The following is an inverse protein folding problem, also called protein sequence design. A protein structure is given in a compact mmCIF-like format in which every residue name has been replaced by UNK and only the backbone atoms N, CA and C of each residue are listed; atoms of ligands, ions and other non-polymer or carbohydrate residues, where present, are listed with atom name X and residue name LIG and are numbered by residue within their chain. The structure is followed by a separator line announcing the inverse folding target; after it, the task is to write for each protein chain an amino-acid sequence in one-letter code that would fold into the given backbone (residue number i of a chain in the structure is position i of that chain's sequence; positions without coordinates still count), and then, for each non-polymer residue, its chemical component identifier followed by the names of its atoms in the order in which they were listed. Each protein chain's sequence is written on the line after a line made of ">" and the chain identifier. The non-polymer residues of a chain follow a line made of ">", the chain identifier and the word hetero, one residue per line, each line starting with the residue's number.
data_IF_079320797134
#
_entry.id   IF_079320797134
#
_cell.length_a   1.000
_cell.length_b   1.000
_cell.length_c   1.000
_cell.angle_alpha   90.00
_cell.angle_beta   90.00
_cell.angle_gamma   90.00
#
_symmetry.space_group_name_H-M   'P 1'
#
loop_
_entity.id
_entity.type
_entity.pdbx_description
1 polymer ?
#
# COMPACT_ATOMS: atom_id res chain seq x y z
N UNK A 1 -2.83 2.80 -9.84
CA UNK A 1 -2.84 4.02 -8.66
C UNK A 1 -1.20 4.47 -8.92
N UNK A 2 -0.70 5.23 -9.71
CA UNK A 2 0.38 5.57 -9.93
C UNK A 2 1.49 6.67 -9.02
N UNK A 3 2.86 6.30 -8.23
CA UNK A 3 2.95 7.21 -7.83
C UNK A 3 4.73 7.08 -8.27
N UNK A 4 5.39 8.35 -8.48
CA UNK A 4 6.74 8.81 -8.36
C UNK A 4 7.51 7.92 -7.26
N UNK A 5 8.56 6.88 -7.08
CA UNK A 5 9.10 7.06 -5.46
C UNK A 5 10.59 7.08 -6.06
N UNK A 6 11.48 7.18 -4.97
CA UNK A 6 12.86 6.88 -4.73
C UNK A 6 13.29 5.80 -3.93
N UNK A 7 13.91 4.74 -4.41
CA UNK A 7 14.23 4.03 -3.39
C UNK A 7 15.72 4.66 -2.20
N UNK A 8 15.05 4.06 -1.09
CA UNK A 8 16.19 4.73 -0.23
C UNK A 8 16.95 3.49 0.52
N UNK A 9 16.19 2.12 0.56
CA UNK A 9 16.85 0.98 0.19
C UNK A 9 16.18 -0.27 -0.11
N UNK A 10 17.10 -1.49 -0.55
CA UNK A 10 16.21 -2.23 -0.77
C UNK A 10 16.64 -3.51 0.23
N UNK A 11 15.37 -4.48 0.44
CA UNK A 11 15.74 -5.51 1.29
C UNK A 11 15.63 -6.74 0.65
N UNK A 12 16.38 -7.50 0.27
CA UNK A 12 15.65 -8.44 -0.74
C UNK A 12 15.57 -9.50 0.86
N UNK A 13 14.71 -10.80 -0.03
CA UNK A 13 14.51 -11.97 1.07
C UNK A 13 15.44 -12.58 1.81
N UNK A 14 15.25 -13.65 2.82
CA UNK A 14 16.47 -14.24 3.34
C UNK A 14 17.22 -15.29 2.16
N UNK A 15 16.05 -15.87 1.75
CA UNK A 15 16.75 -16.69 0.34
C UNK A 15 16.98 -16.40 -0.93
N UNK A 16 18.37 -16.45 -1.51
CA UNK A 16 18.78 -15.88 -2.86
C UNK A 16 17.85 -16.22 -3.66
N UNK A 17 16.42 -17.33 -3.56
CA UNK A 17 15.65 -17.66 -4.39
C UNK A 17 14.31 -16.94 -4.18
N UNK A 18 14.24 -16.03 -3.04
CA UNK A 18 13.17 -15.16 -2.46
C UNK A 18 12.86 -14.29 -3.31
N UNK A 19 11.95 -14.28 -4.41
CA UNK A 19 11.23 -12.95 -4.95
C UNK A 19 10.30 -11.51 -4.59
N UNK A 20 10.10 -12.14 -2.92
CA UNK A 20 9.47 -11.47 -2.27
C UNK A 20 10.79 -10.49 -1.00
N UNK A 21 10.41 -9.43 -0.86
CA UNK A 21 10.89 -8.46 0.03
C UNK A 21 10.53 -7.03 0.35
N UNK A 22 11.21 -6.02 0.65
CA UNK A 22 10.60 -4.71 1.32
C UNK A 22 11.63 -4.21 0.76
N UNK A 23 11.10 -2.86 0.57
CA UNK A 23 11.63 -1.36 0.05
C UNK A 23 11.15 0.11 1.04
N UNK A 24 12.31 0.08 1.01
CA UNK A 24 12.15 1.45 1.94
C UNK A 24 12.34 2.46 0.78
N UNK A 25 11.20 3.32 0.58
CA UNK A 25 11.01 3.80 -0.08
C UNK A 25 10.77 5.69 0.01
N UNK A 26 11.21 6.58 -0.30
CA UNK A 26 11.31 8.43 -0.08
C UNK A 26 9.52 8.46 -1.44
N UNK A 27 8.41 8.78 -0.68
CA UNK A 27 7.29 9.43 -1.36
C UNK A 27 6.95 10.84 -0.80
N UNK A 28 6.77 11.70 -1.52
CA UNK A 28 5.74 13.15 -1.01
C UNK A 28 6.51 13.60 0.14
N UNK A 29 8.06 13.43 0.75
CA UNK A 29 8.85 13.53 1.98
C UNK A 29 8.78 12.70 2.81
N UNK A 30 7.40 11.35 2.85
CA UNK A 30 7.55 10.49 4.11
C UNK A 30 8.47 9.35 3.22
N UNK A 31 9.02 8.74 4.67
CA UNK A 31 9.86 7.36 3.99
C UNK A 31 8.58 5.84 4.09
N UNK A 32 8.44 5.18 3.26
CA UNK A 32 7.46 4.14 3.03
C UNK A 32 8.50 3.54 3.41
N UNK A 33 8.04 2.05 4.09
CA UNK A 33 8.35 0.56 3.96
C UNK A 33 7.29 -0.31 3.56
N UNK A 34 7.82 -0.82 2.30
CA UNK A 34 6.47 -1.44 1.13
C UNK A 34 7.18 -2.61 0.87
N UNK A 35 6.02 -3.78 1.14
CA UNK A 35 6.25 -5.05 0.53
C UNK A 35 6.27 -5.12 -0.92
N UNK A 36 7.25 -5.81 -1.90
CA UNK A 36 7.57 -5.86 -3.20
C UNK A 36 7.87 -7.19 -3.44
N UNK A 37 6.99 -7.82 -4.26
CA UNK A 37 7.33 -9.41 -5.40
C UNK A 37 8.07 -8.64 -6.46
N UNK A 38 9.31 -9.11 -6.76
CA UNK A 38 9.99 -9.15 -8.06
C UNK A 38 10.29 -10.22 -9.22
N UNK A 39 9.39 -9.86 -10.38
CA UNK A 39 9.74 -10.72 -11.32
C UNK A 39 10.97 -12.45 -11.11
N UNK A 40 11.56 -11.78 -10.66
CA UNK A 40 12.88 -12.73 -10.76
C UNK A 40 13.55 -12.48 -9.03
N UNK A 41 14.72 -13.25 -8.85
CA UNK A 41 15.20 -12.81 -7.66
C UNK A 41 16.62 -12.18 -7.95
N UNK A 42 16.74 -11.59 -8.68
CA UNK A 42 18.13 -11.58 -9.79
C UNK A 42 17.90 -9.91 -9.66
N UNK A 43 16.48 -9.23 -9.49
CA UNK A 43 16.16 -8.54 -10.39
C UNK A 43 16.05 -7.06 -8.98
N UNK A 44 16.69 -7.62 -7.86
CA UNK A 44 17.24 -7.04 -6.74
C UNK A 44 17.98 -6.17 -6.91
N UNK A 45 19.24 -6.63 -8.23
CA UNK A 45 20.25 -6.31 -7.81
C UNK A 45 20.60 -4.77 -8.93
N UNK A 46 19.21 -4.39 -9.73
CA UNK A 46 18.87 -3.74 -10.59
C UNK A 46 18.11 -2.04 -9.75
N UNK A 47 18.24 -2.65 -8.19
CA UNK A 47 17.40 -1.61 -7.20
C UNK A 47 18.88 -0.96 -6.10
N UNK A 48 18.78 0.11 -7.51
CA UNK A 48 20.46 1.20 -6.15
C UNK A 48 19.29 2.32 -5.50
N UNK A 49 20.02 2.90 -4.46
CA UNK A 49 19.83 3.79 -3.90
C UNK A 49 19.48 5.00 -4.47
N UNK A 50 18.48 5.99 -4.11
CA UNK A 50 18.89 6.79 -5.36
C UNK A 50 17.51 6.76 -6.04
N UNK A 51 17.45 5.59 -6.84
CA UNK A 51 17.28 5.12 -8.50
C UNK A 51 15.41 5.80 -8.61
N UNK A 52 14.92 6.34 -9.22
CA UNK A 52 13.42 7.00 -9.16
C UNK A 52 12.69 5.91 -10.02
N UNK A 53 11.42 5.43 -9.85
CA UNK A 53 10.49 4.88 -10.55
C UNK A 53 8.98 5.28 -10.29
N UNK A 54 8.12 4.91 -11.44
CA UNK A 54 6.66 4.83 -11.19
C UNK A 54 6.30 3.66 -11.21
N UNK A 55 5.50 3.80 -10.00
CA UNK A 55 4.92 2.36 -9.25
C UNK A 55 3.74 2.38 -8.72
N UNK A 56 3.00 1.36 -9.11
CA UNK A 56 1.54 1.17 -8.39
C UNK A 56 1.85 0.78 -7.02
N UNK A 57 1.18 2.19 -6.20
CA UNK A 57 1.25 1.34 -4.88
C UNK A 57 -0.17 1.45 -3.67
N UNK A 58 -0.57 0.57 -3.51
CA UNK A 58 -1.49 -0.11 -2.72
C UNK A 58 -1.25 -0.72 -1.02
N UNK A 59 -2.70 -0.42 -0.10
CA UNK A 59 -2.65 -1.07 0.54
C UNK A 59 -3.29 -2.00 0.57
N UNK A 60 -2.96 -3.43 0.90
CA UNK A 60 -3.84 -4.63 1.32
C UNK A 60 -4.17 -5.15 2.47
N UNK A 61 -5.91 -4.81 2.41
CA UNK A 61 -6.39 -5.06 4.07
C UNK A 61 -5.63 -6.37 4.53
N UNK A 62 -5.08 -6.53 5.68
CA UNK A 62 -4.59 -7.60 6.75
C UNK A 62 -5.16 -7.41 8.11
N UNK A 63 -5.99 -6.60 8.54
CA UNK A 63 -6.10 -6.06 9.79
C UNK A 63 -8.10 -5.39 9.82
N UNK A 64 -7.98 -4.17 10.76
CA UNK A 64 -9.26 -3.65 10.65
C UNK A 64 -9.45 -2.94 9.45
N UNK A 65 -11.26 -2.76 9.37
CA UNK A 65 -11.72 -1.49 7.97
C UNK A 65 -12.59 -0.99 9.23
N UNK A 66 -12.82 0.76 9.56
CA UNK A 66 -13.53 1.17 10.01
C UNK A 66 -14.12 2.12 9.59
N UNK A 67 -15.16 2.36 9.49
CA UNK A 67 -15.87 3.86 9.15
C UNK A 67 -15.76 4.63 10.20
N UNK A 68 -15.48 5.89 9.96
CA UNK A 68 -15.32 7.13 10.81
C UNK A 68 -16.06 7.80 10.48
N UNK A 69 -16.95 8.58 11.60
CA UNK A 69 -17.76 9.59 11.88
C UNK A 69 -17.00 10.97 10.79
N UNK A 70 -15.85 11.42 11.02
CA UNK A 70 -15.17 12.43 9.97
C UNK A 70 -13.11 12.35 10.52
N UNK A 71 -12.70 12.32 9.72
CA UNK A 71 -10.60 12.23 10.22
C UNK A 71 -10.11 12.52 9.07
N UNK A 72 -9.25 13.45 9.95
CA UNK A 72 -7.90 13.56 8.96
C UNK A 72 -7.50 12.80 8.09
N UNK A 73 -7.09 13.04 7.44
CA UNK A 73 -6.18 12.08 6.40
C UNK A 73 -4.62 12.00 7.35
N UNK A 74 -4.64 10.53 7.39
CA UNK A 74 -3.19 10.05 7.89
C UNK A 74 -2.60 9.05 7.32
N UNK A 75 -1.33 8.88 7.37
CA UNK A 75 -1.01 7.01 7.00
C UNK A 75 0.44 6.92 8.36
N UNK A 76 -0.45 6.22 8.79
CA UNK A 76 1.04 5.53 9.83
C UNK A 76 1.56 4.42 10.15
N UNK A 77 2.51 4.45 10.09
CA UNK A 77 3.41 3.39 10.35
C UNK A 77 2.82 2.37 11.82
N UNK A 78 2.56 0.88 11.35
CA UNK A 78 2.27 0.35 12.71
C UNK A 78 3.84 -0.99 12.82
N UNK A 79 4.98 -0.72 11.90
CA UNK A 79 6.17 -1.18 11.58
C UNK A 79 6.10 -2.27 10.31
N UNK A 80 7.79 -2.32 10.05
CA UNK A 80 7.64 -3.07 8.61
C UNK A 80 6.93 -2.63 7.64
N UNK A 81 6.05 -3.52 7.22
CA UNK A 81 5.48 -3.14 5.60
C UNK A 81 4.01 -3.04 6.07
N UNK A 82 3.53 -2.97 7.67
CA UNK A 82 2.28 -2.52 7.81
C UNK A 82 2.16 -0.79 8.11
N UNK A 83 0.86 -0.30 7.64
CA UNK A 83 0.18 0.35 7.81
C UNK A 83 -1.05 0.50 8.14
N UNK A 84 -1.23 1.95 8.91
CA UNK A 84 -2.91 2.39 9.23
C UNK A 84 -2.51 3.45 8.01
N UNK A 85 -4.01 3.19 7.24
CA UNK A 85 -4.56 4.46 6.63
C UNK A 85 -5.69 5.14 7.19
N UNK A 86 -5.94 6.67 7.19
CA UNK A 86 -6.86 7.20 7.50
C UNK A 86 -6.94 7.97 5.87
N UNK A 87 -8.56 8.16 5.81
CA UNK A 87 -9.11 8.89 4.16
C UNK A 87 -10.27 9.25 4.07
N UNK A 88 -10.18 9.68 2.96
CA UNK A 88 -11.74 10.30 2.07
C UNK A 88 -11.94 8.77 1.34
N UNK A 89 -12.74 8.00 1.49
CA UNK A 89 -13.20 7.40 0.09
C UNK A 89 -13.74 8.07 -1.21
N UNK A 90 -12.85 8.22 -2.64
CA UNK A 90 -13.16 8.87 -3.51
C UNK A 90 -13.74 7.63 -4.48
N UNK A 91 -13.86 6.86 -4.22
CA UNK A 91 -14.52 5.70 -5.17
C UNK A 91 -14.12 4.70 -5.07
N UNK A 92 -15.02 3.24 -5.43
CA UNK A 92 -15.27 2.37 -5.09
C UNK A 92 -15.72 1.47 -6.16
N UNK A 93 -14.69 0.22 -6.29
CA UNK A 93 -14.61 -0.40 -7.82
C UNK A 93 -14.44 -2.10 -7.12
N UNK A 94 -15.66 -2.82 -6.62
CA UNK A 94 -15.63 -4.34 -6.13
C UNK A 94 -14.92 -4.73 -5.30
N UNK A 95 -13.48 -4.93 -4.50
CA UNK A 95 -12.99 -5.00 -3.72
C UNK A 95 -11.93 -4.11 -3.18
N UNK A 96 -11.80 -3.25 -4.41
CA UNK A 96 -11.11 -1.98 -4.29
C UNK A 96 -11.43 -0.78 -4.11
N UNK A 97 -10.55 0.09 -3.34
CA UNK A 97 -11.47 1.53 -3.08
C UNK A 97 -10.30 2.12 -3.72
N UNK A 98 -10.67 3.56 -3.78
CA UNK A 98 -8.97 4.55 -3.83
C UNK A 98 -10.07 5.39 -2.89
N UNK A 99 -8.88 5.85 -1.52
CA UNK A 99 -8.86 6.48 -0.64
C UNK A 99 -8.22 7.70 -0.63
N UNK A 100 -8.07 8.97 -0.44
CA UNK A 100 -7.56 9.94 0.05
C UNK A 100 -6.89 9.93 0.96
N UNK A 101 -5.57 9.58 1.38
CA UNK A 101 -4.74 9.85 2.75
C UNK A 101 -3.93 11.00 2.62
N UNK A 102 -3.11 11.17 3.45
CA UNK A 102 -1.67 11.79 2.95
C UNK A 102 -1.14 11.37 1.91
N UNK A 103 -0.80 10.35 1.11
CA UNK A 103 -0.66 9.65 0.08
C UNK A 103 -2.12 9.07 -0.42
N UNK A 104 -2.46 9.27 -1.74
CA UNK A 104 -3.71 8.88 -2.27
C UNK A 104 -3.10 7.34 -2.64
N UNK A 105 -3.97 6.04 -1.97
CA UNK A 105 -3.97 4.95 -2.34
C UNK A 105 -4.86 4.42 -2.77
N UNK A 106 -4.66 3.31 -3.61
CA UNK A 106 -5.61 1.95 -3.64
C UNK A 106 -6.04 1.32 -2.74
N UNK A 107 -7.03 1.02 -2.12
CA UNK A 107 -6.67 -0.27 -0.87
C UNK A 107 -7.67 -1.99 -1.54
N UNK A 108 -6.93 -2.75 -1.42
CA UNK A 108 -7.22 -4.07 -1.76
C UNK A 108 -8.05 -4.47 -0.50
N UNK A 109 -9.47 -4.87 -0.48
CA UNK A 109 -10.18 -5.49 0.70
C UNK A 109 -9.95 -6.74 0.70
N UNK A 110 -9.08 -7.34 -0.18
CA UNK A 110 -9.55 -9.16 -0.27
C UNK A 110 -9.54 -9.81 0.99
N UNK A 111 -10.59 -11.01 1.29
CA UNK A 111 -11.84 -10.87 0.68
C UNK A 111 -12.93 -9.38 0.71
N UNK A 112 -13.44 -9.24 -0.40
CA UNK A 112 -14.62 -8.61 -0.53
C UNK A 112 -14.93 -8.08 0.85
N UNK A 113 -15.40 -7.05 1.07
CA UNK A 113 -16.36 -6.31 2.05
C UNK A 113 -17.60 -6.69 1.94
N UNK A 114 -18.06 -7.19 1.02
CA UNK A 114 -19.80 -7.35 -0.14
C UNK A 114 -20.09 -8.80 0.10
N UNK A 115 -20.29 -9.18 1.86
CA UNK A 115 -21.41 -10.33 2.16
C UNK A 115 -20.93 -11.48 2.88
N UNK A 116 -21.49 -12.17 3.95
CA UNK A 116 -22.62 -11.12 4.97
C UNK A 116 -21.76 -11.56 6.36
N UNK A 117 -21.41 -10.63 6.79
CA UNK A 117 -20.45 -10.83 7.94
C UNK A 117 -20.16 -8.86 8.63
N UNK A 118 -21.74 -7.96 8.91
CA UNK A 118 -21.70 -7.08 9.46
C UNK A 118 -20.53 -6.03 9.35
N UNK A 119 -19.92 -6.11 8.17
CA UNK A 119 -19.53 -4.61 7.96
C UNK A 119 -20.61 -3.77 6.84
N UNK A 120 -20.78 -2.39 7.54
CA UNK A 120 -21.49 -1.71 6.70
C UNK A 120 -21.12 -1.51 5.16
N UNK A 121 -22.07 -1.45 4.02
CA UNK A 121 -21.78 -0.90 2.53
C UNK A 121 -20.89 0.33 2.38
N UNK A 122 -19.16 -0.02 2.12
CA UNK A 122 -18.34 1.02 1.81
C UNK A 122 -18.94 2.15 1.03
N UNK A 123 -19.03 3.48 0.57
CA UNK A 123 -19.26 3.92 -0.47
C UNK A 123 -18.40 5.17 -0.44
N UNK A 124 -17.97 5.44 -1.81
CA UNK A 124 -17.77 6.95 -1.69
C UNK A 124 -18.25 8.25 -0.95
N UNK A 125 -17.53 9.09 -0.49
CA UNK A 125 -17.89 10.03 0.83
C UNK A 125 -17.60 9.57 2.19
N UNK A 126 -17.62 8.11 2.29
CA UNK A 126 -17.27 7.56 3.82
C UNK A 126 -15.41 8.13 4.07
N UNK A 127 -16.20 8.42 5.64
CA UNK A 127 -14.27 8.02 5.69
C UNK A 127 -13.92 7.15 6.30
N UNK A 128 -13.07 6.61 6.22
CA UNK A 128 -12.62 5.15 6.93
C UNK A 128 -11.35 5.18 7.35
N UNK A 129 -10.86 4.51 8.39
CA UNK A 129 -9.66 3.57 8.78
C UNK A 129 -9.41 2.45 8.41
N UNK A 130 -8.39 1.96 7.76
CA UNK A 130 -7.96 0.32 7.13
C UNK A 130 -6.52 0.36 7.40
N UNK A 131 -6.87 -1.01 7.94
CA UNK A 131 -4.89 -1.39 8.93
C UNK A 131 -4.33 -2.78 7.18
N UNK A 132 -3.34 -2.66 7.14
CA UNK A 132 -2.80 -3.75 6.17
C UNK A 132 -1.07 -3.33 5.51
N UNK A 133 -0.97 -4.02 4.47
CA UNK A 133 0.69 -4.57 4.40
C UNK A 133 0.42 -3.49 2.94
N UNK A 134 1.34 -2.98 3.09
CA UNK A 134 1.61 -1.39 1.93
C UNK A 134 2.77 -2.33 1.24
N UNK A 135 1.81 -2.62 -0.19
CA UNK A 135 2.36 -3.20 -1.10
C UNK A 135 2.84 -2.26 -2.65
N UNK A 136 3.80 -2.52 -3.10
CA UNK A 136 4.11 -1.63 -4.35
C UNK A 136 4.57 -3.19 -5.60
N UNK A 137 3.94 -2.79 -6.74
CA UNK A 137 4.78 -3.46 -7.70
C UNK A 137 5.53 -2.41 -8.60
N UNK A 138 6.51 -3.04 -8.87
CA UNK A 138 7.39 -2.35 -10.09
C UNK A 138 7.66 -2.75 -11.81
N UNK A 139 7.35 -1.86 -12.49
CA UNK A 139 7.78 -2.01 -13.86
C UNK A 139 8.81 -2.12 -14.05
N UNK A 140 9.79 -2.96 -14.31
CA UNK A 140 11.71 -3.09 -14.31
C UNK A 140 11.37 -3.60 -16.05
N UNK A 141 11.89 -2.37 -17.16
CA UNK A 141 12.08 -2.67 -18.14
C UNK A 141 13.21 -3.53 -18.24
#
# INVERSE_FOLDING_TARGET
>A
MRHRIRIERAHPGEDRFDPEGRLDVVLSGLVLSCAVLMPTPEAWSRLAHGLELDVELWLERSGSVRRLPEAPAALTSMGGVFWRATGLVTDCDGDWLKLESVVPLSIDLDPPVQAPSGLPLIAAGDHLEVEGRLKLDLELD
#
